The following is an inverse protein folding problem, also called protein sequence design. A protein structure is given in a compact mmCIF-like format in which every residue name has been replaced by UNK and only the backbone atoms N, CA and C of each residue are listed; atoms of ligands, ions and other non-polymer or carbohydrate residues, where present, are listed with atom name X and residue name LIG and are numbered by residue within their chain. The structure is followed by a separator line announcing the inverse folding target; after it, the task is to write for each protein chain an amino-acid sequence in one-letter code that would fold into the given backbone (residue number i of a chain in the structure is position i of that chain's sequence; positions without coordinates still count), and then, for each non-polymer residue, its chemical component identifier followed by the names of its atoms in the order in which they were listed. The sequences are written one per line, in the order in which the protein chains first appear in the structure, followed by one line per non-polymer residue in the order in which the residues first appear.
data_IF_787080081705
#
_entry.id   IF_787080081705
#
_cell.length_a   1.000
_cell.length_b   1.000
_cell.length_c   1.000
_cell.angle_alpha   90.00
_cell.angle_beta   90.00
_cell.angle_gamma   90.00
#
_symmetry.space_group_name_H-M   'P 1'
#
loop_
_entity.id
_entity.type
_entity.pdbx_description
1 polymer ?
#
# COMPACT_ATOMS: atom_id res chain seq x y z
N UNK A 1 54.50 3.67 34.12
CA UNK A 1 54.56 3.86 31.98
C UNK A 1 53.18 3.90 31.81
N UNK A 2 52.22 5.05 32.14
CA UNK A 2 51.27 5.25 32.09
C UNK A 2 50.74 6.92 31.34
N UNK A 3 51.43 7.51 30.91
CA UNK A 3 51.49 8.97 29.81
C UNK A 3 51.32 8.85 28.46
N UNK A 4 52.15 7.89 28.14
CA UNK A 4 51.99 7.28 26.43
C UNK A 4 50.77 6.69 26.06
N UNK A 5 49.91 6.48 27.09
CA UNK A 5 48.47 5.27 26.58
C UNK A 5 47.51 7.19 26.76
N UNK A 6 47.25 7.57 27.65
CA UNK A 6 46.40 8.91 27.71
C UNK A 6 46.99 9.97 26.01
N UNK A 7 48.06 10.12 25.63
CA UNK A 7 48.22 11.05 24.88
C UNK A 7 47.91 10.65 23.54
N UNK A 8 47.89 9.03 23.38
CA UNK A 8 47.70 8.57 22.08
C UNK A 8 46.16 8.65 22.00
N UNK A 9 45.41 8.70 23.38
CA UNK A 9 43.62 8.67 23.27
C UNK A 9 43.57 9.65 23.23
N UNK A 10 44.22 10.59 23.34
CA UNK A 10 43.59 12.33 23.44
C UNK A 10 44.21 12.45 21.61
N UNK A 11 45.01 11.75 20.76
CA UNK A 11 45.49 11.97 19.64
C UNK A 11 44.25 11.16 18.87
N UNK A 12 43.65 10.43 19.49
CA UNK A 12 42.75 9.72 18.69
C UNK A 12 40.93 10.16 18.71
N UNK A 13 40.80 11.07 19.69
CA UNK A 13 39.93 11.59 20.43
C UNK A 13 39.65 12.73 19.49
N UNK A 14 41.15 13.58 19.24
CA UNK A 14 41.12 14.73 18.42
C UNK A 14 40.77 14.30 16.36
N UNK A 15 41.84 12.87 16.37
CA UNK A 15 41.06 12.56 15.06
C UNK A 15 39.83 12.48 14.75
N UNK A 16 39.06 11.45 15.55
CA UNK A 16 37.32 11.50 15.68
C UNK A 16 36.81 12.00 15.75
N UNK A 17 36.92 13.39 16.12
CA UNK A 17 36.67 15.20 16.40
C UNK A 17 36.70 15.50 15.05
N UNK A 18 37.77 15.50 14.59
CA UNK A 18 37.97 15.97 12.85
C UNK A 18 37.09 15.31 12.05
N UNK A 19 36.85 13.81 12.12
CA UNK A 19 36.45 13.07 11.09
C UNK A 19 34.63 13.35 11.18
N UNK A 20 34.21 13.88 12.29
CA UNK A 20 32.92 13.91 12.99
C UNK A 20 32.76 15.84 12.26
N UNK A 21 33.92 16.31 12.39
CA UNK A 21 33.80 17.83 11.80
C UNK A 21 33.65 17.68 10.56
N UNK A 22 33.76 17.13 9.93
CA UNK A 22 34.57 16.22 7.66
C UNK A 22 33.01 16.21 7.20
N UNK A 23 32.45 15.17 8.43
CA UNK A 23 31.01 14.34 8.21
C UNK A 23 30.21 15.51 8.11
N UNK A 24 30.31 16.50 8.94
CA UNK A 24 29.31 17.57 9.67
C UNK A 24 29.04 18.72 8.50
N UNK A 25 30.31 18.82 7.88
CA UNK A 25 30.24 19.78 6.61
C UNK A 25 30.44 19.07 5.40
N UNK A 26 30.64 17.76 4.84
CA UNK A 26 30.10 17.18 4.23
C UNK A 26 28.52 16.49 3.76
N UNK A 27 27.91 16.76 5.31
CA UNK A 27 26.33 16.86 5.53
C UNK A 27 25.36 17.87 4.91
N UNK A 28 26.23 19.03 4.99
CA UNK A 28 25.40 20.34 4.96
C UNK A 28 24.90 20.58 3.56
N UNK A 29 23.74 20.63 3.23
CA UNK A 29 23.43 20.82 1.72
C UNK A 29 23.88 22.39 1.18
N UNK A 30 24.69 22.59 0.04
CA UNK A 30 25.02 23.32 -0.34
C UNK A 30 23.89 24.38 -0.66
N UNK A 31 24.89 25.97 -0.47
CA UNK A 31 23.26 26.90 -0.29
C UNK A 31 23.17 27.26 -1.71
N UNK A 32 21.98 26.69 -2.48
CA UNK A 32 21.40 26.51 -3.57
C UNK A 32 21.07 27.96 -3.57
N UNK A 33 21.56 29.01 -5.00
CA UNK A 33 21.35 30.38 -4.73
C UNK A 33 19.77 30.45 -5.70
N UNK A 34 19.17 31.31 -4.91
CA UNK A 34 17.63 31.75 -5.11
C UNK A 34 17.31 31.92 -6.49
N UNK A 35 18.50 31.93 -7.48
CA UNK A 35 18.34 32.23 -9.00
C UNK A 35 18.09 30.59 -9.35
N UNK A 36 18.62 29.74 -8.96
CA UNK A 36 18.88 28.38 -8.90
C UNK A 36 17.43 27.69 -8.34
N UNK A 37 17.10 28.00 -7.35
CA UNK A 37 15.55 27.32 -7.22
C UNK A 37 14.75 27.59 -7.89
N UNK A 38 14.45 29.35 -8.28
CA UNK A 38 13.32 29.61 -9.39
C UNK A 38 13.64 28.94 -10.69
N UNK A 39 14.75 28.50 -11.19
CA UNK A 39 14.90 27.92 -12.21
C UNK A 39 14.15 26.44 -12.21
N UNK A 40 14.32 26.17 -11.32
CA UNK A 40 13.67 24.57 -11.35
C UNK A 40 12.46 24.52 -10.67
N UNK A 41 11.93 25.56 -9.69
CA UNK A 41 10.81 25.69 -9.37
C UNK A 41 10.08 25.85 -10.89
N UNK A 42 9.88 27.04 -11.88
CA UNK A 42 9.84 27.34 -13.56
C UNK A 42 9.87 26.03 -14.41
N UNK A 43 10.98 25.01 -14.14
CA UNK A 43 10.73 23.69 -14.90
C UNK A 43 9.73 22.70 -14.47
N UNK A 44 10.17 22.55 -13.27
CA UNK A 44 8.91 21.87 -12.50
C UNK A 44 7.18 22.51 -13.09
N UNK A 45 6.84 23.47 -13.29
CA UNK A 45 5.53 24.04 -13.42
C UNK A 45 5.45 23.44 -14.76
N UNK A 46 6.39 23.97 -16.32
CA UNK A 46 6.28 23.18 -17.29
C UNK A 46 6.60 22.13 -17.95
N UNK A 47 7.17 21.51 -16.50
CA UNK A 47 6.61 19.68 -16.84
C UNK A 47 5.30 19.46 -16.32
N UNK A 48 4.85 19.88 -15.49
CA UNK A 48 3.54 19.52 -15.15
C UNK A 48 2.15 19.61 -15.89
N UNK A 49 2.43 20.98 -16.89
CA UNK A 49 1.45 21.66 -17.99
C UNK A 49 1.70 20.57 -18.99
N UNK A 50 3.00 20.07 -19.32
CA UNK A 50 3.42 18.82 -20.46
C UNK A 50 2.93 17.87 -19.83
N UNK A 51 2.43 17.39 -18.68
CA UNK A 51 2.06 15.89 -18.38
C UNK A 51 0.52 16.25 -18.59
N UNK A 52 0.04 17.83 -17.85
CA UNK A 52 -1.61 17.80 -18.15
C UNK A 52 -1.98 17.67 -19.63
N UNK A 53 -1.14 18.42 -20.13
CA UNK A 53 -1.53 18.04 -21.51
C UNK A 53 -1.11 17.01 -22.48
N UNK A 54 -0.11 15.78 -21.98
CA UNK A 54 -0.37 14.77 -22.17
C UNK A 54 -1.38 13.64 -21.73
N UNK A 55 -1.74 14.06 -20.83
CA UNK A 55 -3.29 13.47 -20.17
C UNK A 55 -4.76 14.31 -20.79
N UNK A 56 -4.49 15.14 -21.35
CA UNK A 56 -5.67 15.59 -22.03
C UNK A 56 -6.17 14.96 -23.18
N UNK A 57 -5.06 14.68 -23.85
CA UNK A 57 -4.51 14.11 -25.23
C UNK A 57 -4.79 12.49 -24.98
N UNK A 58 -4.35 11.82 -24.02
CA UNK A 58 -4.78 10.11 -23.88
C UNK A 58 -6.33 10.34 -23.32
N UNK A 59 -6.99 11.10 -22.61
CA UNK A 59 -8.43 11.02 -22.93
C UNK A 59 -9.29 11.43 -23.60
N UNK A 60 -8.75 11.93 -24.82
CA UNK A 60 -9.32 12.47 -26.13
C UNK A 60 -9.46 11.34 -26.82
N UNK A 61 -8.91 10.11 -26.68
CA UNK A 61 -8.63 9.05 -27.68
C UNK A 61 -10.22 9.26 -28.61
N UNK A 62 -9.87 9.25 -29.57
CA UNK A 62 -10.83 9.50 -31.27
C UNK A 62 -11.59 8.03 -31.03
N UNK A 63 -13.09 8.34 -31.37
CA UNK A 63 -13.91 7.09 -31.14
C UNK A 63 -13.75 5.86 -32.48
N UNK A 64 -12.50 5.40 -32.72
CA UNK A 64 -12.10 4.09 -33.37
C UNK A 64 -12.13 2.95 -32.54
N UNK A 65 -13.04 2.67 -31.59
CA UNK A 65 -13.44 1.46 -30.92
C UNK A 65 -14.58 0.78 -31.55
N UNK A 66 -14.95 0.54 -32.80
CA UNK A 66 -16.40 0.30 -33.06
C UNK A 66 -15.25 -1.14 -33.50
N UNK A 67 -16.30 -2.56 -32.69
CA UNK A 67 -16.11 -3.93 -32.88
C UNK A 67 -15.91 -4.24 -34.48
N UNK A 68 -15.02 -5.06 -35.34
CA UNK A 68 -15.53 -5.33 -36.62
C UNK A 68 -16.21 -6.22 -37.18
N UNK A 69 -17.00 -6.62 -35.77
CA UNK A 69 -17.97 -7.58 -36.20
C UNK A 69 -19.43 -7.57 -35.80
N UNK A 70 -19.79 -6.81 -35.22
CA UNK A 70 -21.10 -5.52 -34.73
C UNK A 70 -21.34 -4.12 -35.15
N UNK A 71 -20.13 -3.49 -35.40
CA UNK A 71 -20.01 -2.63 -35.65
C UNK A 71 -20.45 -1.43 -34.21
N UNK A 72 -20.62 -1.79 -33.32
CA UNK A 72 -20.74 -1.41 -31.79
C UNK A 72 -19.73 -1.30 -31.16
N UNK A 73 -19.44 -0.16 -30.63
CA UNK A 73 -18.34 0.51 -29.29
C UNK A 73 -17.70 -0.74 -28.66
N UNK A 74 -16.74 -1.36 -28.80
CA UNK A 74 -16.20 -2.43 -27.72
C UNK A 74 -15.84 -1.99 -26.54
N UNK A 75 -16.82 -1.96 -25.69
CA UNK A 75 -17.37 -1.68 -24.57
C UNK A 75 -18.14 -3.15 -23.84
N UNK A 76 -17.77 -2.65 -22.29
CA UNK A 76 -18.74 -4.13 -21.71
C UNK A 76 -20.19 -4.18 -21.64
N UNK A 77 -20.87 -2.85 -22.08
CA UNK A 77 -22.23 -2.80 -22.11
C UNK A 77 -22.82 -2.73 -23.15
N UNK A 78 -21.98 -3.21 -24.42
CA UNK A 78 -22.62 -4.08 -25.46
C UNK A 78 -21.51 -5.04 -25.89
N UNK A 79 -21.60 -5.96 -24.88
CA UNK A 79 -21.19 -7.30 -24.78
C UNK A 79 -19.90 -7.59 -25.23
N UNK A 80 -18.91 -6.60 -25.39
CA UNK A 80 -17.26 -6.89 -25.56
C UNK A 80 -16.28 -6.44 -24.31
N UNK A 81 -15.37 -7.72 -24.25
CA UNK A 81 -14.99 -7.92 -23.08
C UNK A 81 -13.06 -8.38 -23.50
N UNK A 82 -12.10 -7.72 -22.57
CA UNK A 82 -10.84 -8.01 -23.56
C UNK A 82 -10.07 -8.62 -22.29
N UNK A 83 -9.75 -10.27 -22.40
CA UNK A 83 -9.14 -10.87 -21.20
C UNK A 83 -7.93 -10.92 -22.07
N UNK A 84 -6.84 -10.80 -21.29
CA UNK A 84 -5.44 -11.59 -21.57
C UNK A 84 -4.95 -10.89 -23.12
N UNK A 85 -5.32 -9.95 -23.84
CA UNK A 85 -4.86 -9.54 -25.37
C UNK A 85 -6.11 -10.61 -26.35
N UNK A 86 -6.93 -11.72 -25.70
CA UNK A 86 -7.89 -12.26 -26.60
C UNK A 86 -9.33 -11.05 -26.44
N UNK A 87 -9.73 -10.78 -27.60
CA UNK A 87 -11.04 -9.42 -27.71
C UNK A 87 -12.03 -10.35 -27.75
N UNK A 88 -13.52 -10.65 -27.17
CA UNK A 88 -14.74 -11.16 -27.40
C UNK A 88 -15.48 -10.08 -27.81
N UNK A 89 -16.73 -10.60 -28.44
CA UNK A 89 -17.84 -9.67 -28.36
C UNK A 89 -19.47 -10.74 -29.02
N UNK A 90 -20.16 -10.42 -27.77
CA UNK A 90 -20.67 -11.14 -27.45
C UNK A 90 -21.97 -11.26 -28.46
N UNK A 91 -22.15 -10.29 -29.68
CA UNK A 91 -23.29 -10.88 -30.99
C UNK A 91 -22.82 -11.58 -31.89
N UNK A 92 -21.67 -12.02 -31.94
CA UNK A 92 -20.70 -12.44 -33.01
C UNK A 92 -20.52 -14.42 -32.35
N UNK A 93 -20.63 -14.13 -30.79
CA UNK A 93 -20.56 -15.52 -30.83
C UNK A 93 -21.87 -16.40 -30.11
N UNK A 94 -22.90 -15.41 -29.90
CA UNK A 94 -23.92 -15.64 -29.15
C UNK A 94 -24.14 -15.92 -27.45
N UNK A 95 -22.37 -15.73 -27.08
CA UNK A 95 -22.78 -15.76 -25.57
C UNK A 95 -22.40 -14.42 -24.85
N UNK A 96 -22.74 -14.07 -23.16
CA UNK A 96 -22.73 -13.30 -22.84
C UNK A 96 -21.13 -13.09 -22.41
N UNK A 97 -20.58 -11.71 -22.47
CA UNK A 97 -19.69 -11.33 -22.36
C UNK A 97 -18.75 -11.61 -20.84
N UNK A 98 -19.67 -11.58 -19.82
CA UNK A 98 -20.00 -12.37 -18.19
C UNK A 98 -19.34 -13.43 -18.06
N UNK A 99 -20.42 -14.42 -19.00
CA UNK A 99 -19.84 -16.00 -19.22
C UNK A 99 -18.36 -16.26 -19.72
N UNK A 100 -18.27 -15.40 -20.99
CA UNK A 100 -17.28 -16.38 -22.17
C UNK A 100 -16.16 -15.24 -20.94
N UNK A 101 -16.07 -14.23 -20.12
CA UNK A 101 -14.93 -14.01 -19.08
C UNK A 101 -14.63 -14.68 -18.09
N UNK A 102 -15.99 -15.55 -17.07
CA UNK A 102 -16.02 -16.78 -16.47
C UNK A 102 -14.60 -17.72 -16.81
N UNK A 103 -15.53 -18.55 -18.13
CA UNK A 103 -15.04 -19.75 -18.68
C UNK A 103 -13.44 -19.23 -18.63
N UNK A 104 -12.73 -18.30 -19.61
CA UNK A 104 -11.68 -17.38 -19.93
C UNK A 104 -10.49 -17.99 -18.21
N UNK A 105 -11.27 -17.56 -17.37
CA UNK A 105 -11.00 -17.53 -16.21
C UNK A 105 -10.58 -19.04 -15.48
N UNK A 106 -11.27 -19.58 -15.97
CA UNK A 106 -11.98 -21.44 -15.67
C UNK A 106 -10.47 -21.85 -16.55
N UNK A 107 -10.47 -21.73 -17.36
CA UNK A 107 -9.27 -22.29 -18.80
C UNK A 107 -8.12 -22.07 -18.00
N UNK A 108 -7.70 -20.82 -17.84
CA UNK A 108 -6.47 -20.42 -17.14
C UNK A 108 -5.77 -20.56 -15.90
N UNK A 109 -6.95 -20.90 -14.92
CA UNK A 109 -6.92 -21.92 -12.97
C UNK A 109 -6.67 -20.85 -12.75
N UNK A 110 -6.98 -19.30 -13.34
CA UNK A 110 -7.27 -17.81 -11.87
C UNK A 110 -7.84 -18.29 -11.58
N UNK A 111 -9.41 -18.75 -11.83
CA UNK A 111 -10.09 -19.74 -9.99
C UNK A 111 -9.43 -20.58 -9.50
N UNK A 112 -8.45 -21.12 -9.74
CA UNK A 112 -7.80 -22.30 -8.67
C UNK A 112 -6.87 -21.73 -8.22
N UNK A 113 -6.49 -20.60 -7.83
CA UNK A 113 -5.55 -20.49 -6.86
C UNK A 113 -3.95 -20.55 -7.12
N UNK A 114 -3.63 -20.42 -8.19
CA UNK A 114 -2.19 -21.55 -8.38
C UNK A 114 -1.35 -20.14 -9.00
N UNK A 115 -1.49 -19.10 -9.14
CA UNK A 115 -0.92 -17.92 -9.00
C UNK A 115 -0.13 -17.87 -7.55
N UNK A 116 0.46 -18.90 -7.15
CA UNK A 116 1.50 -19.05 -6.12
C UNK A 116 2.46 -18.23 -6.11
N UNK A 117 2.37 -16.47 -5.45
CA UNK A 117 3.93 -15.82 -6.38
C UNK A 117 5.25 -16.86 -5.65
N UNK A 118 6.14 -16.97 -6.92
CA UNK A 118 7.67 -17.51 -6.77
C UNK A 118 7.98 -17.29 -5.51
N UNK A 119 8.62 -16.72 -4.47
CA UNK A 119 8.89 -16.34 -3.44
C UNK A 119 7.90 -17.29 -2.47
N UNK A 120 6.21 -17.28 -2.36
CA UNK A 120 5.25 -18.23 -1.52
C UNK A 120 5.61 -19.52 -1.88
N UNK A 121 5.63 -19.73 -2.98
CA UNK A 121 6.13 -21.32 -3.98
C UNK A 121 7.47 -21.75 -3.15
N UNK A 122 8.53 -21.30 -3.30
CA UNK A 122 9.99 -21.17 -2.77
C UNK A 122 10.00 -22.13 -1.29
N UNK A 123 9.35 -20.70 -0.62
CA UNK A 123 9.31 -20.85 1.03
C UNK A 123 8.19 -21.94 1.99
N UNK A 124 7.30 -21.69 0.98
CA UNK A 124 6.57 -23.07 1.04
C UNK A 124 7.54 -24.95 0.81
N UNK A 125 8.05 -25.07 -0.42
CA UNK A 125 8.58 -25.76 -0.87
C UNK A 125 9.99 -26.15 0.45
N UNK A 126 10.81 -25.17 0.92
CA UNK A 126 11.96 -24.47 1.83
C UNK A 126 11.12 -25.45 2.86
N UNK A 127 9.85 -25.26 3.74
CA UNK A 127 9.39 -25.47 4.44
C UNK A 127 8.94 -27.07 4.33
N UNK A 128 8.61 -27.96 3.51
CA UNK A 128 8.16 -28.78 3.44
C UNK A 128 9.30 -29.55 3.74
N UNK A 129 10.84 -29.22 3.24
CA UNK A 129 12.34 -30.06 3.13
C UNK A 129 12.51 -29.64 4.44
N UNK A 130 12.82 -28.83 5.38
CA UNK A 130 12.75 -28.88 6.67
C UNK A 130 11.40 -29.72 7.59
N UNK A 131 10.58 -29.34 7.13
CA UNK A 131 9.60 -30.86 7.86
C UNK A 131 10.21 -32.39 7.33
N UNK A 132 10.81 -32.57 6.52
CA UNK A 132 10.94 -33.70 5.73
C UNK A 132 12.28 -34.47 6.57
N UNK A 133 13.39 -33.16 7.00
CA UNK A 133 14.82 -33.63 7.37
C UNK A 133 14.57 -33.54 8.89
N UNK A 134 13.32 -32.60 9.36
CA UNK A 134 13.08 -32.88 10.94
C UNK A 134 12.58 -34.46 11.38
N UNK A 135 11.77 -34.83 10.04
CA UNK A 135 10.74 -36.20 10.33
C UNK A 135 12.53 -37.03 10.30
N UNK A 136 12.73 -37.26 9.20
CA UNK A 136 14.37 -37.64 9.49
C UNK A 136 15.19 -37.83 10.39
N UNK A 137 15.74 -36.68 10.98
CA UNK A 137 16.64 -37.00 12.33
C UNK A 137 15.51 -36.79 13.35
N UNK A 138 14.37 -37.28 13.86
CA UNK A 138 13.26 -37.36 14.79
C UNK A 138 13.34 -35.73 15.74
N UNK A 139 13.50 -34.60 15.26
CA UNK A 139 13.67 -33.34 15.88
C UNK A 139 12.67 -33.18 15.46
N UNK A 140 11.95 -32.98 16.98
CA UNK A 140 10.53 -31.97 16.60
C UNK A 140 10.59 -30.24 16.62
N UNK A 141 10.01 -29.87 15.10
CA UNK A 141 9.96 -28.51 14.68
C UNK A 141 9.21 -27.87 15.76
N UNK A 142 9.96 -26.18 16.35
CA UNK A 142 9.19 -25.56 17.25
C UNK A 142 7.74 -25.01 16.72
N UNK A 143 6.85 -25.23 17.21
CA UNK A 143 5.30 -25.08 16.65
C UNK A 143 5.30 -23.35 16.95
N UNK A 144 5.19 -22.77 15.75
CA UNK A 144 5.06 -21.32 15.43
C UNK A 144 4.02 -20.73 16.46
N UNK A 145 4.81 -20.00 17.75
CA UNK A 145 4.50 -19.43 18.70
C UNK A 145 2.48 -18.42 18.08
N UNK A 146 1.52 -18.99 18.51
CA UNK A 146 0.31 -18.24 18.15
C UNK A 146 0.42 -17.00 18.79
N UNK A 147 0.84 -16.06 17.79
CA UNK A 147 -0.03 -14.41 18.54
C UNK A 147 -0.48 -14.90 19.78
N UNK A 148 -0.38 -14.77 20.99
CA UNK A 148 -0.88 -14.29 22.16
C UNK A 148 -2.04 -13.12 21.67
N UNK A 149 -3.54 -13.31 22.28
CA UNK A 149 -4.08 -12.58 22.75
C UNK A 149 -3.45 -10.86 23.57
N UNK A 150 -3.48 -10.29 23.02
CA UNK A 150 -2.91 -8.84 23.90
C UNK A 150 -4.05 -8.63 25.34
N UNK A 151 -4.00 -8.54 25.96
CA UNK A 151 -4.65 -8.50 27.48
C UNK A 151 -4.73 -7.09 27.56
N UNK A 152 -6.03 -6.68 27.94
CA UNK A 152 -5.99 -5.19 28.34
C UNK A 152 -6.11 -5.17 29.78
N UNK A 153 -4.92 -4.05 30.00
CA UNK A 153 -4.44 -3.34 30.84
C UNK A 153 -5.65 -2.96 32.10
N UNK A 154 -6.84 -2.83 31.36
CA UNK A 154 -7.84 -2.03 32.15
C UNK A 154 -9.00 -3.06 32.77
N UNK A 155 -9.20 -4.24 31.98
CA UNK A 155 -10.12 -5.42 32.69
C UNK A 155 -9.85 -6.26 32.69
N UNK A 156 -8.22 -6.69 32.35
CA UNK A 156 -7.45 -7.75 32.21
C UNK A 156 -8.28 -8.77 31.16
N UNK A 157 -9.06 -8.67 30.12
CA UNK A 157 -9.35 -9.50 29.28
C UNK A 157 -8.67 -9.70 28.30
N UNK A 158 -8.90 -10.27 26.82
CA UNK A 158 -8.15 -10.69 25.88
C UNK A 158 -8.83 -9.23 25.09
N UNK A 159 -8.09 -8.47 24.38
CA UNK A 159 -8.43 -7.41 23.22
C UNK A 159 -8.79 -7.57 22.31
N UNK A 160 -10.12 -8.48 22.40
CA UNK A 160 -11.32 -8.98 20.84
C UNK A 160 -12.40 -7.75 21.75
N UNK A 161 -13.19 -7.98 20.14
CA UNK A 161 -14.30 -7.13 19.89
C UNK A 161 -15.19 -7.65 20.95
N UNK A 162 -15.31 -9.19 21.20
CA UNK A 162 -16.34 -10.03 21.84
C UNK A 162 -16.33 -9.87 23.22
N UNK A 163 -15.03 -9.45 24.06
CA UNK A 163 -15.01 -8.48 25.14
C UNK A 163 -14.94 -7.15 25.32
N UNK A 164 -15.72 -6.51 24.36
CA UNK A 164 -16.09 -5.00 24.14
C UNK A 164 -14.92 -4.04 24.23
N UNK A 165 -13.62 -4.78 23.57
CA UNK A 165 -12.99 -4.03 22.92
C UNK A 165 -12.73 -3.27 21.38
N UNK A 166 -12.25 -1.97 21.44
CA UNK A 166 -12.17 -1.31 20.14
C UNK A 166 -11.23 -0.52 19.41
N UNK A 167 -11.11 -0.19 18.81
CA UNK A 167 -10.17 1.02 18.33
C UNK A 167 -10.79 1.95 16.78
N UNK A 168 -10.65 3.41 17.16
CA UNK A 168 -10.88 3.85 16.53
C UNK A 168 -9.51 4.78 16.41
N UNK A 169 -9.49 5.37 14.98
CA UNK A 169 -8.33 6.07 14.46
C UNK A 169 -7.09 5.65 15.65
N UNK A 170 -7.03 4.52 15.86
CA UNK A 170 -5.16 4.50 17.20
C UNK A 170 -5.81 4.15 18.34
N UNK A 171 -6.86 4.84 18.39
CA UNK A 171 -7.17 5.09 19.91
C UNK A 171 -7.89 3.61 20.62
N UNK A 172 -7.78 3.14 21.34
CA UNK A 172 -7.71 1.80 22.06
C UNK A 172 -9.03 2.26 22.77
N UNK A 173 -10.01 1.52 23.06
CA UNK A 173 -11.04 1.93 23.98
C UNK A 173 -11.89 0.30 24.45
N UNK A 174 -11.86 0.54 25.89
CA UNK A 174 -12.57 -0.64 27.00
C UNK A 174 -14.18 -0.08 27.42
N UNK A 175 -15.06 -0.85 27.05
CA UNK A 175 -16.36 -1.20 27.46
C UNK A 175 -16.68 -0.98 28.98
N UNK A 176 -16.14 -1.89 29.58
CA UNK A 176 -16.09 -2.43 30.90
C UNK A 176 -15.60 -0.91 31.67
N UNK A 177 -14.61 -0.30 31.13
CA UNK A 177 -13.80 0.06 31.92
C UNK A 177 -14.41 1.82 31.78
N UNK A 178 -14.57 2.38 30.73
CA UNK A 178 -15.93 3.29 30.33
C UNK A 178 -17.24 3.37 30.68
N UNK A 179 -17.87 1.84 30.82
CA UNK A 179 -19.35 1.72 30.95
C UNK A 179 -19.96 2.13 29.93
N UNK A 180 -19.42 2.35 29.15
CA UNK A 180 -20.23 2.70 27.53
C UNK A 180 -20.48 1.40 26.28
N UNK A 181 -21.28 1.10 25.54
CA UNK A 181 -21.32 0.16 24.73
C UNK A 181 -20.42 0.27 23.56
N UNK A 182 -19.25 -0.46 23.09
CA UNK A 182 -18.72 -0.43 22.07
C UNK A 182 -19.32 1.01 20.60
N UNK A 183 -20.80 0.28 20.60
CA UNK A 183 -21.26 1.53 19.79
C UNK A 183 -21.57 2.43 19.68
N UNK A 184 -21.99 2.87 21.03
CA UNK A 184 -22.04 4.19 21.36
C UNK A 184 -21.06 5.02 21.48
N UNK A 185 -19.49 4.39 21.76
CA UNK A 185 -18.83 4.63 22.10
C UNK A 185 -17.76 5.16 20.40
N UNK A 186 -18.23 4.26 19.66
CA UNK A 186 -17.89 4.36 18.14
C UNK A 186 -18.30 5.06 17.22
N UNK A 187 -19.59 5.52 17.59
CA UNK A 187 -20.83 6.63 17.26
C UNK A 187 -20.34 8.01 17.39
N UNK A 188 -20.02 8.13 18.84
CA UNK A 188 -19.23 9.39 19.47
C UNK A 188 -18.12 9.69 18.32
N UNK A 189 -17.20 8.54 18.49
CA UNK A 189 -16.05 9.46 17.73
C UNK A 189 -16.41 9.49 15.99
N UNK A 190 -17.13 8.53 15.18
CA UNK A 190 -17.21 9.13 14.13
C UNK A 190 -18.11 10.37 13.87
N UNK A 191 -19.08 10.62 15.06
CA UNK A 191 -19.82 11.84 15.07
C UNK A 191 -19.01 13.23 15.45
N UNK A 192 -18.11 12.81 16.19
CA UNK A 192 -16.67 14.01 16.64
C UNK A 192 -15.52 14.23 15.18
N UNK A 193 -15.12 13.23 14.42
CA UNK A 193 -14.45 13.08 13.25
C UNK A 193 -15.48 13.67 12.22
N UNK A 194 -16.40 13.92 11.95
CA UNK A 194 -17.51 14.41 11.20
C UNK A 194 -17.53 15.91 11.41
N UNK A 195 -17.55 16.44 12.04
CA UNK A 195 -17.26 17.71 13.03
C UNK A 195 -15.67 18.20 12.61
N UNK A 196 -15.22 17.43 12.61
CA UNK A 196 -13.84 18.22 12.47
C UNK A 196 -13.51 18.13 11.27
N UNK A 197 -14.08 18.02 9.96
CA UNK A 197 -13.61 17.81 9.18
C UNK A 197 -14.49 19.14 8.44
N UNK A 198 -13.47 20.12 7.41
CA UNK A 198 -13.65 21.79 6.91
C UNK A 198 -14.50 20.98 5.65
N UNK A 199 -15.85 21.25 5.36
CA UNK A 199 -16.84 21.00 4.38
C UNK A 199 -15.76 21.97 3.47
N UNK A 200 -15.63 21.47 2.61
CA UNK A 200 -15.23 21.95 0.74
C UNK A 200 -16.02 22.43 0.02
N UNK A 201 -16.93 23.97 0.46
CA UNK A 201 -17.95 23.87 -0.50
C UNK A 201 -17.32 24.20 -1.73
N UNK A 202 -18.09 23.96 -2.67
CA UNK A 202 -17.87 23.94 -3.97
C UNK A 202 -18.50 25.38 -4.20
N UNK A 203 -17.61 26.15 -4.37
CA UNK A 203 -17.96 27.66 -4.90
C UNK A 203 -17.90 27.37 -6.62
N UNK A 204 -19.87 27.58 -7.07
CA UNK A 204 -20.51 27.67 -7.83
C UNK A 204 -19.83 28.89 -8.71
N UNK A 205 -19.97 28.00 -10.22
CA UNK A 205 -19.12 29.35 -11.36
C UNK A 205 -19.90 29.90 -11.83
N UNK A 206 -20.62 31.11 -11.92
CA UNK A 206 -21.44 31.62 -12.61
C UNK A 206 -20.99 31.83 -13.59
N UNK A 207 -21.82 31.88 -15.01
CA UNK A 207 -21.70 31.60 -16.24
C UNK A 207 -22.43 33.03 -16.81
N UNK A 208 -21.78 33.97 -17.24
CA UNK A 208 -21.93 34.90 -18.20
C UNK A 208 -22.00 34.20 -19.70
#
# INVERSE_FOLDING_TARGET
MMKRSWFLRELERARLAQAKKRRRRASKPAKVTRATVWRRKRSLEEDKKVLQKIRYVYTQKPPGFLCHLCGQPRRMEFGHVTYKGKSFCSTASGQSAPDWLAEQKWVDGSCRGRNVPRTTAWNTQKRRQREQEAEEFGVRLKDRKRPGFHICNLCGQPRQKDFGHSRYKGVPFCSLYEGISVEEWLAKQRSADRKGRPVKSKSGRKKD
#
